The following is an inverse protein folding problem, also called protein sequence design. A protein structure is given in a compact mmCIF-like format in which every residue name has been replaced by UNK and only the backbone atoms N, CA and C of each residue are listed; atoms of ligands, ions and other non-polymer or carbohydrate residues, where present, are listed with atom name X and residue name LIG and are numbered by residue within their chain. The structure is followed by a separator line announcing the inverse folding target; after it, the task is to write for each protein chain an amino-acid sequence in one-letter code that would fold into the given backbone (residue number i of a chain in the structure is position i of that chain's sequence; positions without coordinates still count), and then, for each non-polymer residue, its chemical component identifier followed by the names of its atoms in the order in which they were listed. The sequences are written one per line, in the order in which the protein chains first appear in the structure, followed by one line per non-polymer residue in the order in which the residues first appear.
data_IF_745953814038
#
_entry.id   IF_745953814038
#
_cell.length_a   1.000
_cell.length_b   1.000
_cell.length_c   1.000
_cell.angle_alpha   90.00
_cell.angle_beta   90.00
_cell.angle_gamma   90.00
#
_symmetry.space_group_name_H-M   'P 1'
#
loop_
_entity.id
_entity.type
_entity.pdbx_description
1 polymer ?
#
# COMPACT_ATOMS: atom_id res chain seq x y z
N UNK A 1 -15.80 5.04 -9.79
CA UNK A 1 -14.96 6.40 -9.74
C UNK A 1 -15.69 7.61 -9.86
N UNK A 2 -15.40 8.84 -9.33
CA UNK A 2 -15.77 9.61 -8.78
C UNK A 2 -16.00 10.87 -9.94
N UNK A 3 -16.98 11.13 -10.44
CA UNK A 3 -17.55 11.84 -11.38
C UNK A 3 -17.03 13.26 -11.12
N UNK A 4 -16.84 14.07 -12.18
CA UNK A 4 -16.50 15.63 -12.59
C UNK A 4 -18.02 15.94 -13.03
N UNK A 5 -18.51 17.28 -11.50
CA UNK A 5 -19.10 18.31 -11.55
C UNK A 5 -18.56 19.40 -12.03
N UNK A 6 -19.30 19.72 -12.94
CA UNK A 6 -19.18 20.94 -13.89
C UNK A 6 -19.84 22.23 -13.20
N UNK A 7 -18.82 23.49 -13.32
CA UNK A 7 -19.27 24.13 -12.11
C UNK A 7 -18.95 25.47 -12.74
N UNK A 8 -20.17 26.79 -12.62
CA UNK A 8 -20.59 28.01 -13.24
C UNK A 8 -20.68 28.90 -12.25
N UNK A 9 -20.34 28.59 -10.56
CA UNK A 9 -20.60 29.45 -9.42
C UNK A 9 -19.73 30.31 -9.29
N UNK A 10 -19.84 30.86 -8.53
CA UNK A 10 -18.74 32.05 -7.28
C UNK A 10 -18.25 31.54 -6.14
N UNK A 11 -19.26 30.66 -5.35
CA UNK A 11 -19.38 30.29 -3.96
C UNK A 11 -18.68 28.92 -3.82
N UNK A 12 -18.29 28.53 -2.49
CA UNK A 12 -17.60 27.10 -2.52
C UNK A 12 -18.85 26.17 -2.38
N UNK A 13 -19.17 25.33 -3.35
CA UNK A 13 -20.28 24.24 -3.50
C UNK A 13 -20.26 22.97 -2.51
N UNK A 14 -19.26 23.20 -1.60
CA UNK A 14 -19.07 21.86 -0.82
C UNK A 14 -18.35 22.03 0.80
N UNK A 15 -18.60 21.28 1.79
CA UNK A 15 -18.22 21.85 3.33
C UNK A 15 -16.75 22.31 3.09
N UNK A 16 -16.81 23.10 4.19
CA UNK A 16 -15.38 23.54 4.50
C UNK A 16 -14.45 22.46 4.93
N UNK A 17 -13.21 22.58 4.36
CA UNK A 17 -12.18 21.31 5.03
C UNK A 17 -12.81 20.21 3.97
N UNK A 18 -13.06 20.19 2.81
CA UNK A 18 -13.34 19.25 2.26
C UNK A 18 -11.57 19.26 0.65
N UNK A 19 -11.38 17.86 0.99
CA UNK A 19 -10.33 17.83 -0.37
C UNK A 19 -11.00 17.91 -1.60
N UNK A 20 -10.62 18.84 -2.59
CA UNK A 20 -11.17 18.91 -4.05
C UNK A 20 -9.98 18.94 -4.98
N UNK A 21 -10.70 18.25 -6.06
CA UNK A 21 -9.57 18.11 -7.23
C UNK A 21 -10.41 19.42 -7.80
N UNK A 22 -10.05 20.74 -8.36
CA UNK A 22 -10.33 21.80 -8.73
C UNK A 22 -9.44 21.48 -10.78
N UNK A 23 -10.47 22.03 -11.40
CA UNK A 23 -9.90 22.14 -12.89
C UNK A 23 -10.16 23.86 -13.41
N UNK A 24 -9.14 24.10 -13.61
CA UNK A 24 -9.15 25.49 -14.03
C UNK A 24 -9.29 25.92 -15.51
N UNK A 25 -8.94 24.25 -16.26
CA UNK A 25 -8.86 24.32 -18.11
C UNK A 25 -7.28 24.17 -18.06
N UNK A 26 -6.45 24.79 -17.99
CA UNK A 26 -5.30 24.43 -18.31
C UNK A 26 -4.07 23.85 -17.06
N UNK A 27 -5.03 23.95 -15.80
CA UNK A 27 -4.58 23.63 -14.36
C UNK A 27 -5.44 22.75 -14.11
N UNK A 28 -5.00 21.84 -12.87
CA UNK A 28 -5.86 21.48 -12.10
C UNK A 28 -5.12 21.01 -10.77
N UNK A 29 -5.52 21.30 -9.23
CA UNK A 29 -5.24 21.37 -8.16
C UNK A 29 -6.07 20.99 -7.47
N UNK A 30 -5.39 19.83 -6.37
CA UNK A 30 -6.23 19.29 -5.58
C UNK A 30 -5.62 19.65 -4.25
N UNK A 31 -6.59 20.60 -3.15
CA UNK A 31 -6.02 21.39 -2.16
C UNK A 31 -8.30 21.20 -1.73
N UNK A 32 -7.85 21.74 -0.17
CA UNK A 32 -9.10 21.62 0.48
C UNK A 32 -10.15 22.97 -0.27
N UNK A 33 -11.60 23.09 0.07
CA UNK A 33 -11.92 23.63 -0.73
C UNK A 33 -12.21 25.15 -0.57
N UNK A 34 -12.20 25.42 1.11
CA UNK A 34 -11.47 26.67 1.82
C UNK A 34 -10.36 27.28 0.76
N UNK A 35 -9.32 26.86 0.09
CA UNK A 35 -8.17 27.50 -0.89
C UNK A 35 -8.65 27.55 -2.01
N UNK A 36 -9.91 27.22 -3.25
CA UNK A 36 -9.82 27.42 -4.37
C UNK A 36 -10.52 28.44 -4.17
N UNK A 37 -10.00 29.47 -5.14
CA UNK A 37 -11.02 30.44 -6.26
C UNK A 37 -11.98 29.84 -6.70
N UNK A 38 -12.93 29.46 -6.60
CA UNK A 38 -14.55 29.05 -7.35
C UNK A 38 -14.32 29.71 -8.15
N UNK A 39 -14.66 31.17 -8.48
CA UNK A 39 -14.84 31.91 -9.30
C UNK A 39 -14.00 31.60 -10.89
N UNK A 40 -12.95 30.77 -10.51
CA UNK A 40 -12.12 30.34 -11.53
C UNK A 40 -12.33 29.08 -12.19
N UNK A 41 -12.97 28.46 -11.47
CA UNK A 41 -13.22 26.62 -11.72
C UNK A 41 -14.01 26.24 -12.61
N UNK A 42 -13.72 25.65 -13.42
CA UNK A 42 -14.83 25.41 -14.83
C UNK A 42 -15.80 24.17 -13.94
N UNK A 43 -14.88 22.79 -13.47
CA UNK A 43 -15.70 21.68 -12.75
C UNK A 43 -14.70 21.35 -11.73
N UNK A 44 -15.49 20.62 -10.63
CA UNK A 44 -14.37 20.48 -9.71
C UNK A 44 -15.10 18.47 -9.34
N UNK A 45 -14.09 17.83 -8.83
CA UNK A 45 -14.78 16.52 -7.81
C UNK A 45 -14.30 16.96 -6.30
N UNK A 46 -15.19 16.12 -5.98
CA UNK A 46 -14.67 15.85 -4.04
C UNK A 46 -13.50 15.07 -4.04
N UNK A 47 -12.87 14.54 -3.50
CA UNK A 47 -12.16 14.01 -2.93
C UNK A 47 -12.46 13.50 -1.39
N UNK A 48 -12.94 12.24 -1.41
CA UNK A 48 -13.08 11.54 -0.12
C UNK A 48 -11.40 11.95 0.29
N UNK A 49 -10.99 12.86 1.79
CA UNK A 49 -10.20 12.56 2.65
C UNK A 49 -10.00 11.02 2.77
N UNK A 50 -8.97 10.76 2.73
CA UNK A 50 -8.37 9.13 3.02
C UNK A 50 -8.82 9.23 4.77
N UNK A 51 -9.41 8.16 4.98
CA UNK A 51 -10.00 8.18 5.97
C UNK A 51 -8.93 8.33 7.34
N UNK A 52 -9.06 9.28 7.97
CA UNK A 52 -7.92 9.76 8.65
C UNK A 52 -7.82 8.82 9.45
N UNK A 53 -6.13 8.27 10.20
CA UNK A 53 -5.77 7.09 11.14
C UNK A 53 -5.38 6.17 10.66
N UNK A 54 -5.75 5.23 11.87
CA UNK A 54 -5.25 3.81 11.38
C UNK A 54 -6.49 3.06 10.03
N UNK A 55 -7.84 3.80 10.16
CA UNK A 55 -8.36 3.13 9.10
C UNK A 55 -8.42 3.61 7.60
N UNK A 56 -7.57 4.80 7.63
CA UNK A 56 -7.32 5.32 6.53
C UNK A 56 -5.68 4.67 5.74
N UNK A 57 -5.07 4.21 6.20
CA UNK A 57 -3.83 3.31 6.40
C UNK A 57 -4.00 1.63 6.12
N UNK A 58 -5.16 1.31 6.56
CA UNK A 58 -5.67 0.18 6.45
C UNK A 58 -6.55 -0.14 4.72
N UNK A 59 -7.13 1.06 5.04
CA UNK A 59 -7.85 0.99 3.73
C UNK A 59 -6.88 0.64 2.44
N UNK A 60 -5.95 2.42 2.22
CA UNK A 60 -4.92 1.85 1.45
C UNK A 60 -4.19 1.27 0.96
N UNK A 61 -3.92 0.18 2.35
CA UNK A 61 -2.64 -1.04 2.17
C UNK A 61 -3.52 -2.09 1.78
N UNK A 62 -4.88 -2.08 1.83
CA UNK A 62 -5.92 -3.19 1.24
C UNK A 62 -5.62 -3.23 -0.41
N UNK A 63 -6.08 -1.82 -0.63
CA UNK A 63 -5.57 -1.62 -2.15
C UNK A 63 -4.79 -1.90 -3.27
N UNK A 64 -3.05 -2.04 -2.13
CA UNK A 64 -2.32 -2.26 -2.71
C UNK A 64 -1.47 -3.75 -2.56
N UNK A 65 -1.76 -4.44 -1.25
CA UNK A 65 -1.38 -5.20 -0.23
C UNK A 65 -2.41 -6.61 -0.28
N UNK A 66 -3.52 -6.42 -1.21
CA UNK A 66 -4.78 -7.14 -0.64
C UNK A 66 -5.26 -7.24 0.91
N UNK A 67 -6.37 -7.62 1.11
CA UNK A 67 -7.27 -8.00 2.08
C UNK A 67 -6.20 -8.61 3.37
N UNK A 68 -6.02 -8.34 4.49
CA UNK A 68 -5.42 -8.78 5.17
C UNK A 68 -5.29 -10.24 5.74
N UNK A 69 -6.95 -10.95 5.76
CA UNK A 69 -7.04 -12.01 5.55
C UNK A 69 -6.46 -12.80 4.51
N UNK A 70 -6.86 -12.90 3.35
CA UNK A 70 -6.01 -13.05 2.47
C UNK A 70 -4.74 -13.40 2.39
N UNK A 71 -3.90 -12.41 2.78
CA UNK A 71 -2.71 -12.47 2.77
C UNK A 71 -2.35 -13.39 3.86
N UNK A 72 -2.92 -13.05 4.80
CA UNK A 72 -2.45 -13.70 6.27
C UNK A 72 -2.69 -15.54 6.03
N UNK A 73 -3.89 -16.00 5.34
CA UNK A 73 -3.47 -17.32 4.99
C UNK A 73 -2.56 -17.87 3.96
N UNK A 74 -2.54 -16.77 3.40
CA UNK A 74 -1.39 -17.05 2.00
C UNK A 74 -0.22 -17.31 2.72
N UNK A 75 0.82 -16.23 3.25
CA UNK A 75 1.72 -16.75 4.42
C UNK A 75 1.68 -17.47 4.94
N UNK A 76 0.86 -17.93 5.67
CA UNK A 76 0.83 -19.25 6.70
C UNK A 76 0.88 -20.33 5.56
N UNK A 77 0.00 -20.44 4.61
CA UNK A 77 0.50 -21.59 3.69
C UNK A 77 1.62 -21.93 3.05
N UNK A 78 2.55 -20.89 2.92
CA UNK A 78 3.73 -20.86 2.53
C UNK A 78 4.48 -21.73 3.99
N UNK A 79 4.54 -20.60 5.05
CA UNK A 79 5.31 -20.92 6.08
C UNK A 79 5.09 -23.04 6.71
N UNK A 80 4.04 -23.58 6.50
CA UNK A 80 3.81 -24.33 6.64
C UNK A 80 4.30 -25.50 5.87
N UNK A 81 4.20 -24.88 4.11
CA UNK A 81 4.99 -25.88 3.14
C UNK A 81 6.47 -26.17 3.33
N UNK A 82 6.91 -25.06 4.05
CA UNK A 82 8.49 -24.97 4.58
C UNK A 82 8.81 -25.34 5.87
N UNK A 83 7.91 -25.85 6.38
CA UNK A 83 7.88 -26.04 8.08
C UNK A 83 8.51 -25.62 8.72
N UNK A 84 8.24 -24.12 8.61
CA UNK A 84 8.94 -23.14 9.04
C UNK A 84 8.87 -22.69 10.97
N UNK A 85 7.49 -23.19 11.05
CA UNK A 85 6.96 -23.90 12.38
C UNK A 85 7.37 -24.81 13.22
N UNK A 86 8.14 -26.09 12.84
CA UNK A 86 9.13 -26.76 13.17
C UNK A 86 10.46 -26.57 14.02
N UNK A 87 10.59 -27.35 15.01
CA UNK A 87 11.40 -26.70 15.83
C UNK A 87 12.94 -27.37 15.10
N UNK A 88 13.10 -28.26 14.22
CA UNK A 88 14.12 -29.00 13.51
C UNK A 88 14.02 -28.50 12.61
N UNK A 89 13.92 -27.26 11.80
CA UNK A 89 13.51 -26.99 10.14
C UNK A 89 15.20 -26.88 9.35
N UNK A 90 16.32 -27.11 9.95
CA UNK A 90 17.09 -27.25 9.07
C UNK A 90 17.90 -25.78 8.86
N UNK A 91 17.19 -24.90 8.88
CA UNK A 91 17.35 -23.21 9.15
C UNK A 91 18.01 -22.76 10.09
N UNK A 92 19.25 -22.14 10.01
CA UNK A 92 19.61 -21.40 10.79
C UNK A 92 18.59 -20.20 11.61
N UNK A 93 18.68 -19.53 12.66
CA UNK A 93 17.53 -18.22 12.89
C UNK A 93 17.71 -17.61 11.55
N UNK A 94 18.69 -17.09 11.25
CA UNK A 94 18.75 -15.86 10.12
C UNK A 94 18.06 -16.09 9.14
N UNK A 95 18.16 -17.39 8.58
CA UNK A 95 17.74 -17.87 7.48
C UNK A 95 15.89 -18.38 7.50
N UNK A 96 15.79 -18.67 9.02
CA UNK A 96 14.08 -18.69 9.26
C UNK A 96 13.44 -17.33 9.31
N UNK A 97 14.03 -16.39 9.88
CA UNK A 97 13.41 -14.74 9.57
C UNK A 97 13.52 -14.15 8.38
N UNK A 98 14.07 -14.82 7.71
CA UNK A 98 14.50 -14.22 5.96
C UNK A 98 13.40 -14.83 5.22
N UNK A 99 12.92 -15.95 5.53
CA UNK A 99 11.94 -17.17 4.62
C UNK A 99 10.54 -16.24 5.66
N UNK A 100 10.04 -16.51 6.78
CA UNK A 100 9.57 -15.43 7.47
C UNK A 100 9.17 -14.33 6.74
N UNK A 101 9.72 -13.38 6.41
CA UNK A 101 9.83 -12.11 5.74
C UNK A 101 9.34 -12.31 3.95
N UNK A 102 10.15 -13.12 3.47
CA UNK A 102 9.61 -13.47 2.05
C UNK A 102 8.35 -13.99 2.19
N UNK A 103 8.14 -14.57 2.58
CA UNK A 103 6.59 -15.79 2.79
C UNK A 103 5.77 -14.46 2.88
N UNK A 104 5.72 -13.32 3.23
CA UNK A 104 4.83 -12.37 4.16
C UNK A 104 4.60 -11.70 3.09
N UNK A 105 5.88 -10.66 2.00
CA UNK A 105 6.01 -10.22 0.92
C UNK A 105 5.76 -10.91 -0.68
N UNK A 106 5.69 -12.32 -0.82
CA UNK A 106 4.94 -13.05 -1.68
C UNK A 106 3.50 -13.11 -1.43
N UNK A 107 3.25 -13.19 -0.10
CA UNK A 107 1.75 -12.76 0.12
C UNK A 107 0.85 -11.59 -0.10
N UNK A 108 1.73 -10.36 -0.03
CA UNK A 108 1.26 -9.40 -0.65
C UNK A 108 1.22 -9.75 -2.42
N UNK A 109 2.54 -9.57 -2.92
CA UNK A 109 2.37 -9.91 -4.45
C UNK A 109 1.02 -10.49 -4.86
N UNK A 110 0.58 -12.07 -3.92
CA UNK A 110 -0.45 -12.70 -4.56
C UNK A 110 -1.40 -12.44 -4.52
N UNK A 111 -1.46 -11.71 -3.29
CA UNK A 111 -3.10 -11.41 -2.73
C UNK A 111 -3.22 -9.42 -3.62
N UNK A 112 -2.62 -8.98 -3.79
CA UNK A 112 -2.62 -7.32 -4.16
C UNK A 112 -1.88 -7.06 -5.06
N UNK A 113 -1.25 -6.29 -5.52
CA UNK A 113 -0.64 -5.59 -6.72
C UNK A 113 0.85 -6.67 -6.85
N UNK A 114 0.66 -6.91 -7.66
CA UNK A 114 2.06 -8.00 -8.13
C UNK A 114 3.37 -7.33 -8.64
N UNK A 115 2.68 -6.01 -9.12
CA UNK A 115 3.64 -5.02 -10.43
C UNK A 115 4.37 -4.14 -8.93
N UNK A 116 4.16 -3.94 -7.79
CA UNK A 116 4.26 -3.39 -6.60
C UNK A 116 6.33 -4.03 -6.73
N UNK A 117 6.74 -2.66 -7.11
CA UNK A 117 8.83 -3.01 -7.28
C UNK A 117 8.86 -3.35 -5.93
N UNK A 118 8.84 -2.69 -5.21
CA UNK A 118 9.12 -2.77 -3.39
C UNK A 118 9.23 -4.24 -2.38
N UNK A 119 8.06 -4.74 -3.29
CA UNK A 119 8.01 -6.32 -2.58
C UNK A 119 8.84 -7.15 -3.31
N UNK A 120 9.16 -6.99 -4.66
CA UNK A 120 10.59 -7.63 -5.23
C UNK A 120 11.76 -7.53 -4.59
N UNK A 121 12.21 -5.56 -4.00
CA UNK A 121 13.18 -5.57 -3.55
C UNK A 121 13.36 -6.28 -2.44
N UNK A 122 12.37 -6.32 -1.77
CA UNK A 122 12.61 -6.65 0.06
C UNK A 122 13.00 -8.36 -0.33
N UNK A 123 12.18 -8.85 -1.14
CA UNK A 123 12.27 -10.64 -1.32
C UNK A 123 14.11 -10.24 -1.48
N UNK A 124 14.49 -9.83 -2.19
CA UNK A 124 16.09 -9.70 -2.47
C UNK A 124 16.90 -9.49 -1.81
N UNK A 125 16.26 -8.51 -0.75
CA UNK A 125 17.25 -7.68 0.33
C UNK A 125 17.31 -9.05 1.24
N UNK A 126 16.15 -9.79 1.25
CA UNK A 126 15.89 -10.57 2.61
C UNK A 126 17.28 -11.90 2.39
N UNK A 127 16.59 -12.27 1.06
CA UNK A 127 17.26 -13.65 0.54
C UNK A 127 18.95 -13.20 0.52
N UNK A 128 19.40 -11.74 -0.02
CA UNK A 128 21.00 -11.11 0.22
C UNK A 128 21.36 -11.89 1.31
N UNK A 129 20.82 -10.98 3.08
CA UNK A 129 20.77 -11.31 3.87
C UNK A 129 21.00 -12.44 4.75
N UNK A 130 20.47 -13.76 4.11
CA UNK A 130 19.98 -15.40 4.75
C UNK A 130 21.23 -15.54 3.89
N UNK A 131 21.82 -15.53 2.46
CA UNK A 131 23.04 -16.09 2.52
C UNK A 131 24.51 -15.43 2.69
N UNK A 132 24.70 -14.30 3.24
CA UNK A 132 25.62 -13.96 3.71
C UNK A 132 25.82 -14.42 5.24
N UNK A 133 24.79 -14.71 5.94
CA UNK A 133 24.89 -15.38 7.58
C UNK A 133 25.16 -16.75 7.62
N UNK A 134 24.97 -17.71 6.04
CA UNK A 134 25.30 -18.92 5.98
C UNK A 134 26.61 -19.05 5.52
N UNK A 135 27.02 -17.99 5.37
CA UNK A 135 28.68 -18.47 4.95
C UNK A 135 29.60 -17.79 6.22
N UNK A 136 29.24 -17.06 7.54
CA UNK A 136 29.91 -16.86 8.60
C UNK A 136 29.89 -18.25 9.31
N UNK A 137 29.06 -19.49 9.14
CA UNK A 137 29.22 -20.59 10.22
C UNK A 137 30.01 -21.68 9.49
N UNK A 138 31.17 -21.62 8.75
CA UNK A 138 32.13 -22.34 8.18
C UNK A 138 32.98 -22.03 8.05
N UNK A 139 33.27 -20.98 8.66
CA UNK A 139 34.88 -20.81 9.22
C UNK A 139 35.71 -21.33 10.28
#
# INVERSE_FOLDING_TARGET
MIEWIEYDGTECPVKSGALVEADYGAVRLTTDADCVDWGSVRRYRVRMPAPDGVAGTIAERENTHGSFELRSEIARRLRDAMSLHERDNGFTAPQEDALIHICNKLSRIAAGDSCCADHWHDIAGYATLAAQTGQKGHA
#
